data_IF_600457565321
#
_entry.id   IF_600457565321
#
_cell.length_a   1.000
_cell.length_b   1.000
_cell.length_c   1.000
_cell.angle_alpha   90.00
_cell.angle_beta   90.00
_cell.angle_gamma   90.00
#
_symmetry.space_group_name_H-M   'P 1'
#
loop_
_entity.id
_entity.type
_entity.pdbx_description
1 polymer ?
#
# COMPACT_ATOMS: atom_id res chain seq x y z
N UNK A 1 7.26 -1.58 -1.48
CA UNK A 1 6.38 -1.96 -0.31
C UNK A 1 6.46 -3.94 -1.08
N UNK A 2 7.14 -5.20 -0.83
CA UNK A 2 7.19 -6.50 -0.85
C UNK A 2 6.71 -7.15 0.27
N UNK A 3 5.11 -6.53 0.40
CA UNK A 3 4.41 -7.42 1.20
C UNK A 3 4.32 -9.09 1.18
N UNK A 4 4.44 -9.42 0.44
CA UNK A 4 4.73 -11.20 0.29
C UNK A 4 5.75 -11.62 0.76
N UNK A 5 7.24 -11.31 0.50
CA UNK A 5 7.68 -11.62 1.67
C UNK A 5 8.05 -11.37 3.40
N UNK A 6 7.57 -9.75 3.56
CA UNK A 6 7.15 -9.86 5.04
C UNK A 6 6.24 -10.75 5.52
N UNK A 7 5.24 -10.89 4.71
CA UNK A 7 4.10 -11.60 5.72
C UNK A 7 4.53 -13.30 5.48
N UNK A 8 5.68 -13.57 5.24
CA UNK A 8 6.12 -14.85 5.53
C UNK A 8 7.18 -15.18 6.90
N UNK A 9 8.11 -14.20 7.06
CA UNK A 9 8.87 -13.66 8.02
C UNK A 9 7.50 -13.20 9.42
N UNK A 10 6.52 -12.64 9.00
CA UNK A 10 5.85 -12.49 9.90
C UNK A 10 5.14 -13.61 11.05
N UNK A 11 4.53 -14.38 9.48
CA UNK A 11 4.05 -16.03 10.28
C UNK A 11 5.02 -16.69 10.75
N UNK A 12 6.08 -16.93 10.72
CA UNK A 12 7.48 -18.02 11.11
C UNK A 12 7.20 -17.12 13.14
N UNK A 13 7.21 -15.74 13.25
CA UNK A 13 7.05 -15.74 14.71
C UNK A 13 5.14 -15.75 15.00
N UNK A 14 4.51 -16.35 14.60
CA UNK A 14 3.25 -16.43 15.02
C UNK A 14 2.19 -15.30 14.51
N UNK A 15 2.30 -14.01 13.49
CA UNK A 15 2.10 -13.30 13.09
C UNK A 15 1.43 -13.54 11.61
N UNK A 16 -0.36 -13.44 11.44
CA UNK A 16 -0.96 -13.60 10.39
C UNK A 16 -1.09 -12.56 10.00
N UNK A 17 -0.78 -12.41 8.72
CA UNK A 17 -1.23 -11.14 7.90
C UNK A 17 -1.93 -11.05 6.93
N UNK A 18 -3.18 -9.94 6.93
CA UNK A 18 -4.33 -9.86 6.15
C UNK A 18 -4.35 -8.39 5.32
N UNK A 19 -4.38 -8.56 3.83
CA UNK A 19 -3.96 -7.17 3.31
C UNK A 19 -5.64 -6.52 3.15
N UNK A 20 -5.99 -5.72 3.01
CA UNK A 20 -7.33 -4.89 3.26
C UNK A 20 -6.88 -3.92 1.72
N UNK A 21 -7.69 -3.97 0.85
CA UNK A 21 -7.31 -3.21 -0.29
C UNK A 21 -9.16 -2.07 -0.76
N UNK A 22 -9.16 -0.99 -1.30
CA UNK A 22 -9.72 -0.55 -1.05
C UNK A 22 -10.89 -0.50 -2.84
N UNK A 23 -10.54 -1.59 -3.70
CA UNK A 23 -11.26 -2.10 -5.11
C UNK A 23 -11.86 -3.56 -4.90
N UNK A 24 -13.21 -3.01 -5.78
CA UNK A 24 -13.73 -4.29 -5.70
C UNK A 24 -13.36 -5.76 -5.73
N UNK A 25 -13.75 -6.96 -5.18
CA UNK A 25 -13.09 -8.02 -4.86
C UNK A 25 -12.76 -8.46 -6.36
N UNK A 26 -13.50 -9.11 -7.46
CA UNK A 26 -13.06 -8.88 -8.53
C UNK A 26 -11.90 -8.23 -9.12
N UNK A 27 -12.27 -6.89 -9.04
CA UNK A 27 -10.91 -6.12 -9.90
C UNK A 27 -9.96 -6.23 -8.60
N UNK A 28 -9.59 -6.48 -7.70
CA UNK A 28 -8.50 -7.17 -6.87
C UNK A 28 -8.40 -8.43 -6.90
N UNK A 29 -8.72 -9.26 -7.48
CA UNK A 29 -8.56 -10.66 -7.94
C UNK A 29 -7.76 -10.30 -9.35
N UNK A 30 -8.25 -9.45 -10.27
CA UNK A 30 -7.77 -9.51 -11.59
C UNK A 30 -6.47 -8.76 -11.23
N UNK A 31 -6.04 -8.16 -10.89
CA UNK A 31 -5.00 -7.23 -10.42
C UNK A 31 -3.84 -8.07 -9.75
N UNK A 32 -3.99 -9.29 -8.77
CA UNK A 32 -4.01 -9.73 -8.41
C UNK A 32 -2.98 -11.21 -9.15
N UNK A 33 -3.46 -11.38 -10.59
CA UNK A 33 -2.76 -12.06 -11.45
C UNK A 33 -1.15 -11.66 -11.92
N UNK A 34 -1.48 -10.14 -11.82
CA UNK A 34 0.18 -9.62 -12.31
C UNK A 34 1.17 -9.64 -11.05
N UNK A 35 0.29 -9.25 -9.72
CA UNK A 35 0.84 -9.07 -8.75
C UNK A 35 0.34 -10.69 -7.86
N UNK A 36 1.16 -12.00 -7.96
CA UNK A 36 0.81 -12.95 -6.86
C UNK A 36 0.50 -12.29 -5.45
N UNK A 37 0.11 -12.27 -4.28
CA UNK A 37 0.07 -12.71 -2.95
C UNK A 37 -0.03 -13.96 -1.92
N UNK A 38 0.74 -14.31 -1.20
CA UNK A 38 0.61 -15.64 0.08
C UNK A 38 -0.06 -15.68 1.16
N UNK A 39 -0.62 -14.10 0.92
CA UNK A 39 -1.71 -14.00 1.96
C UNK A 39 -3.04 -13.58 1.74
N UNK A 40 -3.92 -14.07 2.54
CA UNK A 40 -5.58 -13.48 2.05
C UNK A 40 -5.36 -11.69 2.28
N UNK A 41 -6.40 -11.48 1.35
CA UNK A 41 -6.93 -10.04 0.88
C UNK A 41 -8.09 -10.04 0.76
N UNK A 42 -8.71 -9.00 1.39
CA UNK A 42 -10.22 -8.57 1.54
C UNK A 42 -10.53 -7.18 0.76
N UNK A 43 -11.06 -7.58 0.37
CA UNK A 43 -12.17 -5.91 -0.40
C UNK A 43 -12.88 -5.43 0.52
N UNK A 44 -12.77 -3.81 0.07
CA UNK A 44 -13.61 -2.80 1.15
C UNK A 44 -13.69 -1.71 0.15
N UNK A 45 -14.64 -2.09 -0.91
CA UNK A 45 -14.96 -1.22 -1.98
C UNK A 45 -15.69 0.40 -1.30
N UNK A 46 -15.81 0.64 -0.37
CA UNK A 46 -16.88 1.81 0.13
C UNK A 46 -16.19 2.14 1.19
N UNK A 47 -14.60 1.78 1.41
CA UNK A 47 -13.76 1.70 2.45
C UNK A 47 -14.00 2.28 4.28
N UNK A 48 -15.44 1.70 4.80
CA UNK A 48 -15.39 1.54 5.88
C UNK A 48 -14.60 0.61 6.37
N UNK A 49 -13.32 -0.27 6.71
CA UNK A 49 -12.73 -1.10 7.04
C UNK A 49 -11.66 0.44 7.14
N UNK A 50 -11.25 1.04 6.23
CA UNK A 50 -10.38 1.96 6.57
C UNK A 50 -10.38 3.24 7.16
N UNK A 51 -11.38 3.49 7.00
CA UNK A 51 -12.53 4.84 7.76
C UNK A 51 -11.68 4.09 9.44
N UNK A 52 -12.75 3.14 9.73
CA UNK A 52 -12.68 2.50 10.96
C UNK A 52 -11.38 2.01 11.51
N UNK A 53 -10.20 2.12 10.94
CA UNK A 53 -8.91 2.27 11.61
C UNK A 53 -8.58 3.66 11.16
N UNK A 54 -8.86 4.64 11.15
CA UNK A 54 -8.67 5.87 10.80
C UNK A 54 -7.21 6.09 9.76
N UNK A 55 -7.65 5.61 8.82
CA UNK A 55 -6.81 5.36 7.70
C UNK A 55 -7.09 6.69 6.70
N UNK A 56 -6.65 8.22 6.40
CA UNK A 56 -7.12 9.11 6.13
C UNK A 56 -7.39 9.10 4.49
N UNK A 57 -7.78 9.91 3.71
CA UNK A 57 -8.28 9.86 2.49
C UNK A 57 -8.12 11.28 2.11
N UNK A 58 -7.79 11.76 1.09
CA UNK A 58 -7.65 12.84 0.48
C UNK A 58 -8.11 13.62 -0.67
N UNK A 59 -8.75 14.40 -1.14
CA UNK A 59 -8.48 15.08 -2.48
C UNK A 59 -7.29 15.03 -2.98
N UNK A 60 -7.60 14.99 -4.86
CA UNK A 60 -6.22 15.38 -5.53
C UNK A 60 -5.98 16.35 -5.83
N UNK A 61 -5.03 16.73 -4.95
CA UNK A 61 -3.86 18.35 -4.98
C UNK A 61 -2.79 18.20 -5.82
N UNK A 62 -2.56 19.67 -6.37
CA UNK A 62 -0.86 19.17 -6.85
C UNK A 62 -0.10 19.08 -6.15
N UNK A 63 -0.06 19.44 -4.99
CA UNK A 63 1.04 19.24 -4.09
C UNK A 63 1.34 17.55 -3.46
N UNK A 64 -0.32 16.71 -3.56
CA UNK A 64 0.12 15.40 -3.19
C UNK A 64 0.16 14.61 -4.54
N UNK A 65 0.10 15.45 -5.78
CA UNK A 65 0.69 14.75 -6.95
C UNK A 65 2.23 15.05 -7.12
N UNK A 66 2.82 16.17 -6.69
CA UNK A 66 4.43 16.10 -7.13
C UNK A 66 4.92 15.16 -5.81
N UNK A 67 4.61 15.01 -4.44
CA UNK A 67 4.99 14.03 -3.11
C UNK A 67 4.77 12.90 -4.11
N UNK A 68 3.96 11.82 -5.08
CA UNK A 68 3.66 10.71 -5.40
C UNK A 68 4.61 10.72 -6.50
N UNK A 69 4.93 11.46 -7.34
CA UNK A 69 5.88 11.64 -8.63
C UNK A 69 7.43 11.44 -8.03
N UNK A 70 7.56 12.75 -6.84
CA UNK A 70 8.55 12.42 -5.86
C UNK A 70 9.26 10.84 -5.79
N UNK A 71 7.78 10.14 -4.99
CA UNK A 71 7.92 8.88 -4.71
C UNK A 71 8.52 7.71 -5.77
N UNK A 72 7.21 7.64 -6.90
CA UNK A 72 7.48 6.98 -8.07
C UNK A 72 9.16 7.47 -8.42
N UNK A 73 9.47 8.55 -8.93
CA UNK A 73 11.08 8.57 -9.08
C UNK A 73 12.13 7.67 -8.20
N UNK A 74 11.79 8.07 -6.78
CA UNK A 74 12.63 7.06 -5.71
C UNK A 74 12.86 5.98 -5.92
N UNK A 75 11.55 5.21 -6.19
CA UNK A 75 11.26 4.12 -6.58
C UNK A 75 11.76 3.17 -7.54
N UNK A 76 12.01 4.13 -8.65
CA UNK A 76 12.50 3.99 -10.14
C UNK A 76 13.94 3.58 -10.35
N UNK A 77 14.54 4.73 -9.33
CA UNK A 77 16.13 4.91 -8.94
C UNK A 77 16.19 3.60 -8.24
N UNK A 78 16.05 2.72 -7.13
CA UNK A 78 16.07 1.97 -6.56
C UNK A 78 15.98 0.43 -6.89
N UNK A 79 15.05 0.46 -8.12
CA UNK A 79 14.44 -0.64 -8.92
C UNK A 79 15.94 0.25 -9.99
N UNK A 80 16.87 0.53 -10.02
CA UNK A 80 17.82 1.20 -11.68
C UNK A 80 17.03 0.82 -13.15
N UNK A 81 15.76 1.20 -12.92
CA UNK A 81 15.21 1.72 -14.33
C UNK A 81 15.89 2.88 -14.83
N UNK A 82 16.27 2.83 -16.15
CA UNK A 82 16.90 3.78 -17.20
C UNK A 82 16.01 4.75 -17.74
N UNK A 83 15.23 5.09 -17.06
CA UNK A 83 13.94 6.20 -17.68
C UNK A 83 14.28 7.69 -16.90
N UNK A 84 13.48 8.73 -17.91
CA UNK A 84 13.50 9.59 -17.80
C UNK A 84 12.49 10.27 -16.19
N UNK A 85 12.87 11.12 -15.59
CA UNK A 85 12.25 11.21 -14.33
C UNK A 85 10.71 11.54 -14.19
N UNK A 86 10.13 12.62 -14.85
CA UNK A 86 8.65 12.72 -15.67
C UNK A 86 8.16 11.48 -16.21
N UNK A 87 8.75 10.06 -16.24
CA UNK A 87 8.07 8.96 -16.88
C UNK A 87 8.13 7.94 -15.99
N UNK A 88 8.85 8.34 -14.70
CA UNK A 88 8.79 7.23 -13.45
C UNK A 88 7.65 6.37 -13.28
N UNK A 89 6.69 6.78 -12.89
CA UNK A 89 5.62 6.68 -12.35
C UNK A 89 4.83 5.49 -13.86
N UNK A 90 4.54 5.36 -14.83
CA UNK A 90 4.20 5.33 -15.70
C UNK A 90 5.73 3.85 -16.08
N UNK A 91 6.79 4.16 -15.84
CA UNK A 91 7.40 2.73 -16.07
C UNK A 91 7.35 1.73 -14.96
N UNK A 92 7.13 2.94 -13.39
CA UNK A 92 7.17 1.49 -12.68
C UNK A 92 5.64 1.17 -12.72
N UNK A 93 4.49 1.62 -13.24
CA UNK A 93 3.47 1.39 -12.92
C UNK A 93 2.95 -0.19 -14.18
N UNK A 94 3.51 -0.15 -15.22
CA UNK A 94 4.34 -1.20 -15.85
C UNK A 94 4.29 -2.77 -15.64
N UNK A 95 5.75 -2.55 -14.69
CA UNK A 95 6.74 -3.34 -14.54
C UNK A 95 5.75 -4.98 -14.67
N UNK A 96 5.28 -4.87 -14.25
CA UNK A 96 4.08 -5.84 -13.42
C UNK A 96 2.87 -6.26 -15.24
N UNK A 97 3.29 -5.79 -16.17
CA UNK A 97 2.62 -5.87 -17.43
C UNK A 97 1.07 -5.57 -17.42
N UNK A 98 0.77 -4.20 -16.04
CA UNK A 98 -0.35 -4.03 -16.33
C UNK A 98 -0.77 -2.80 -16.93
N UNK A 99 -1.95 -2.46 -17.53
CA UNK A 99 -2.49 -1.36 -18.24
C UNK A 99 -3.16 -0.49 -17.82
N UNK A 100 -3.69 0.68 -18.03
CA UNK A 100 -4.41 1.73 -17.57
C UNK A 100 -5.53 1.36 -18.14
N UNK A 101 -6.76 1.00 -17.31
CA UNK A 101 -8.28 0.81 -18.76
C UNK A 101 -8.86 1.71 -17.90
N UNK A 102 -9.88 1.99 -18.64
CA UNK A 102 -10.77 3.30 -18.31
C UNK A 102 -11.64 3.45 -17.00
N UNK A 103 -11.91 2.19 -16.60
CA UNK A 103 -12.33 1.07 -15.30
C UNK A 103 -11.38 1.77 -14.05
N UNK A 104 -10.26 1.78 -14.47
CA UNK A 104 -9.24 2.28 -13.03
C UNK A 104 -9.36 4.02 -13.01
N UNK A 105 -9.40 4.39 -14.17
CA UNK A 105 -9.94 5.90 -13.60
C UNK A 105 -11.39 6.25 -12.85
N UNK A 106 -12.73 5.77 -13.34
CA UNK A 106 -13.52 5.13 -12.58
C UNK A 106 -13.38 4.62 -11.07
N UNK A 107 -12.48 4.32 -10.65
CA UNK A 107 -12.10 3.34 -9.57
C UNK A 107 -11.43 4.87 -8.57
N UNK A 108 -10.14 5.01 -9.12
CA UNK A 108 -9.49 6.51 -8.66
C UNK A 108 -10.27 7.56 -8.00
N UNK A 109 -11.84 7.79 -9.53
CA UNK A 109 -12.00 9.19 -8.96
C UNK A 109 -12.92 8.63 -7.88
N UNK A 110 -13.44 7.52 -7.61
CA UNK A 110 -14.22 7.03 -5.86
C UNK A 110 -13.00 6.99 -4.97
N UNK A 111 -12.33 6.96 -4.84
CA UNK A 111 -11.44 6.62 -3.86
C UNK A 111 -10.19 7.58 -3.40
N UNK A 112 -10.23 8.47 -4.74
CA UNK A 112 -8.98 9.86 -4.79
C UNK A 112 -8.04 9.06 -4.23
N UNK A 113 -7.09 10.09 -2.99
CA UNK A 113 -5.98 9.62 -2.40
C UNK A 113 -6.31 8.75 -1.24
N UNK A 114 -6.68 7.52 -1.76
CA UNK A 114 -6.43 6.68 -0.22
C UNK A 114 -4.84 6.29 0.07
N UNK A 115 -4.61 7.23 1.32
CA UNK A 115 -3.82 6.51 1.90
C UNK A 115 -3.46 4.92 2.75
N UNK A 116 -2.11 4.51 3.04
CA UNK A 116 -2.18 2.97 3.31
C UNK A 116 -1.77 3.26 4.70
N UNK A 117 -2.14 1.86 5.65
CA UNK A 117 -1.93 1.74 6.75
C UNK A 117 -1.62 0.48 7.43
N UNK A 118 -0.78 0.06 8.44
CA UNK A 118 -0.77 -0.97 8.78
C UNK A 118 -0.49 -1.10 9.86
N UNK A 119 -0.92 -2.22 10.97
CA UNK A 119 -1.98 -2.60 12.24
C UNK A 119 -1.09 -3.81 12.66
N UNK A 120 -0.76 -3.36 14.03
CA UNK A 120 -0.89 -5.49 14.16
C UNK A 120 -1.74 -5.23 15.42
N UNK A 121 -3.24 -6.51 15.16
CA UNK A 121 -3.86 -7.05 16.03
C UNK A 121 -3.54 -7.97 16.88
N UNK A 122 -3.52 -7.89 18.01
CA UNK A 122 -3.67 -9.07 18.99
C UNK A 122 -4.91 -9.78 18.97
N UNK A 123 -4.85 -10.94 19.71
CA UNK A 123 -5.82 -11.98 19.93
C UNK A 123 -7.32 -11.51 20.87
N UNK A 124 -7.33 -10.27 20.92
CA UNK A 124 -8.55 -9.92 22.11
C UNK A 124 -8.44 -8.74 20.69
N UNK A 125 -8.16 -9.21 19.41
CA UNK A 125 -8.73 -7.79 18.77
C UNK A 125 -8.51 -6.27 18.72
N UNK A 126 -7.26 -6.20 19.76
CA UNK A 126 -6.92 -4.61 19.70
C UNK A 126 -5.35 -4.61 19.47
N UNK A 127 -5.72 -3.56 18.36
CA UNK A 127 -4.25 -2.73 18.24
C UNK A 127 -3.51 -2.32 18.94
N UNK A 128 -2.63 -3.21 19.09
CA UNK A 128 -1.32 -2.88 20.03
C UNK A 128 -0.22 -1.94 18.87
N UNK A 129 -0.21 -1.80 17.69
CA UNK A 129 0.71 -0.67 17.10
C UNK A 129 -0.28 -0.86 15.74
N UNK A 130 0.14 1.06 15.39
CA UNK A 130 0.10 1.50 13.89
C UNK A 130 1.20 2.20 13.45
N UNK A 131 0.92 2.04 11.89
CA UNK A 131 1.84 3.18 10.84
C UNK A 131 0.85 3.38 9.92
N UNK A 132 0.66 4.53 9.90
CA UNK A 132 -0.35 5.23 9.05
C UNK A 132 0.33 6.04 8.24
N UNK A 133 0.59 5.92 6.85
CA UNK A 133 1.18 6.47 5.67
C UNK A 133 0.80 8.32 6.09
N UNK A 134 2.12 9.33 6.00
CA UNK A 134 1.97 10.62 5.76
C UNK A 134 1.78 10.87 7.78
N UNK A 135 1.57 10.11 8.17
CA UNK A 135 0.97 10.78 9.90
C UNK A 135 2.48 11.04 10.15
N UNK A 136 3.47 10.43 10.31
CA UNK A 136 4.67 11.23 10.83
C UNK A 136 5.50 12.78 10.18
N UNK A 137 5.67 12.28 9.00
CA UNK A 137 6.87 12.92 7.99
C UNK A 137 5.94 14.24 7.33
N UNK A 138 4.21 13.48 7.15
CA UNK A 138 3.25 14.77 6.38
C UNK A 138 3.78 14.02 4.98
N UNK A 139 3.31 15.01 3.68
CA UNK A 139 3.23 14.21 2.48
C UNK A 139 5.08 13.83 2.06
N UNK A 140 5.89 13.92 2.96
CA UNK A 140 7.17 13.34 2.56
C UNK A 140 7.64 11.84 2.82
N UNK A 141 6.01 11.65 3.98
CA UNK A 141 6.24 10.30 4.20
C UNK A 141 5.63 9.16 2.89
N UNK A 142 4.83 9.42 1.97
CA UNK A 142 4.12 9.15 0.77
C UNK A 142 5.32 7.73 0.31
N UNK A 143 4.57 6.43 0.70
CA UNK A 143 5.29 5.19 0.19
C UNK A 143 6.70 5.00 0.85
N UNK A 144 6.71 5.57 2.05
CA UNK A 144 7.73 4.92 3.04
C UNK A 144 7.07 4.10 3.90
N UNK A 145 7.49 2.67 4.13
CA UNK A 145 7.05 1.93 4.73
C UNK A 145 8.09 1.04 5.68
N UNK A 146 7.35 0.72 6.81
CA UNK A 146 8.14 -0.08 7.56
C UNK A 146 9.02 -0.96 7.00
N UNK A 147 10.19 -1.61 7.37
CA UNK A 147 10.93 -2.04 7.16
C UNK A 147 10.51 -3.96 7.71
N UNK A 148 11.01 -4.79 7.03
CA UNK A 148 10.85 -5.97 7.67
C UNK A 148 10.97 -6.22 8.86
N UNK A 149 12.61 -5.85 9.39
CA UNK A 149 13.34 -5.54 10.64
C UNK A 149 12.31 -4.87 11.58
N UNK A 150 11.60 -3.99 11.37
CA UNK A 150 10.66 -2.43 12.31
C UNK A 150 9.47 -3.96 12.34
N UNK A 151 8.80 -4.32 11.74
CA UNK A 151 7.86 -5.34 11.78
C UNK A 151 8.32 -6.03 12.21
N UNK A 152 8.83 -6.93 11.81
CA UNK A 152 9.50 -7.87 13.24
C UNK A 152 9.62 -7.88 14.76
N UNK A 153 10.17 -6.62 14.56
CA UNK A 153 10.70 -6.03 16.12
C UNK A 153 9.63 -5.75 17.07
N UNK A 154 8.61 -5.66 16.29
CA UNK A 154 7.38 -4.60 16.71
C UNK A 154 6.86 -6.16 17.09
N UNK A 155 6.34 -7.20 16.28
CA UNK A 155 5.75 -8.34 16.54
C UNK A 155 6.67 -9.32 17.94
N UNK A 156 7.24 -8.84 17.74
CA UNK A 156 8.27 -9.70 19.14
C UNK A 156 8.72 -8.58 20.68
N UNK A 157 7.91 -7.85 20.20
CA UNK A 157 8.25 -6.86 21.71
C UNK A 157 6.21 -6.58 22.24
N UNK A 158 5.46 -7.47 21.51
CA UNK A 158 4.14 -7.98 22.43
C UNK A 158 3.88 -9.52 22.55
#
# INVERSE_FOLDING_TARGET
MQLGTTAEKLQQVGVETLAIVGSMAERARFYLRFRPVRHPVGADPELITHRAYGVPRSAVTPEIMQAIHGAYRNLARELKLDVPDDQARDAVGRLDGFEVTESENVEFQRHQIQFTGQFLVDRDGIVRWSNIECALEGLAGIDKFPTDEELLAVARAL
#
